data_IF_944512577733
#
_entry.id   IF_944512577733
#
_cell.length_a   1.000
_cell.length_b   1.000
_cell.length_c   1.000
_cell.angle_alpha   90.00
_cell.angle_beta   90.00
_cell.angle_gamma   90.00
#
_symmetry.space_group_name_H-M   'P 1'
#
loop_
_entity.id
_entity.type
_entity.pdbx_description
1 polymer ?
#
# COMPACT_ATOMS: atom_id res chain seq x y z
N UNK A 1 1.34 11.89 14.25
CA UNK A 1 0.94 12.00 15.59
C UNK A 1 0.47 10.91 16.85
N UNK A 2 1.69 10.75 17.35
CA UNK A 2 1.55 9.74 18.33
C UNK A 2 0.29 9.99 19.25
N UNK A 3 -1.01 8.94 19.28
CA UNK A 3 -1.89 8.62 20.18
C UNK A 3 -1.59 8.98 21.90
N UNK A 4 -2.26 9.45 22.38
CA UNK A 4 -1.99 9.43 23.66
C UNK A 4 -1.81 7.88 24.50
N UNK A 5 -0.46 7.69 25.28
CA UNK A 5 -0.89 6.43 26.26
C UNK A 5 -1.77 5.32 26.47
N UNK A 6 -2.93 5.77 27.08
CA UNK A 6 -3.85 5.29 27.18
C UNK A 6 -4.66 4.65 25.80
N UNK A 7 -5.03 5.15 24.60
CA UNK A 7 -4.85 4.43 23.43
C UNK A 7 -4.59 3.80 23.03
N UNK A 8 -2.91 3.91 23.29
CA UNK A 8 -1.87 3.01 22.81
C UNK A 8 -2.23 1.42 23.44
N UNK A 9 -1.99 1.49 24.91
CA UNK A 9 -2.39 0.56 25.68
C UNK A 9 -4.05 0.09 25.27
N UNK A 10 -4.38 0.33 25.24
CA UNK A 10 -5.96 -0.22 24.29
C UNK A 10 -5.90 -0.92 23.52
N UNK A 11 -5.47 -0.34 22.18
CA UNK A 11 -4.80 -1.05 21.22
C UNK A 11 -4.42 -1.94 21.24
N UNK A 12 -2.91 -2.03 22.32
CA UNK A 12 -2.55 -3.04 22.26
C UNK A 12 -2.88 -4.51 22.79
N UNK A 13 -3.62 -3.99 23.89
CA UNK A 13 -5.24 -4.90 24.49
C UNK A 13 -5.40 -5.52 23.69
N UNK A 14 -6.27 -4.70 22.50
CA UNK A 14 -6.77 -5.33 22.04
C UNK A 14 -6.79 -6.57 20.64
N UNK A 15 -5.58 -6.06 20.20
CA UNK A 15 -4.35 -7.06 19.39
C UNK A 15 -4.09 -8.12 20.37
N UNK A 16 -3.50 -8.32 21.87
CA UNK A 16 -3.91 -9.39 22.36
C UNK A 16 -5.06 -9.98 22.09
N UNK A 17 -5.94 -10.26 21.90
CA UNK A 17 -7.70 -10.23 22.32
C UNK A 17 -7.86 -11.41 21.41
N UNK A 18 -7.36 -10.48 19.85
CA UNK A 18 -7.97 -10.82 18.49
C UNK A 18 -6.86 -11.16 17.66
N UNK A 19 -5.12 -11.74 18.08
CA UNK A 19 -4.31 -11.58 17.31
C UNK A 19 -4.73 -11.93 16.08
N UNK A 20 -5.95 -12.80 15.58
CA UNK A 20 -6.44 -12.97 13.94
C UNK A 20 -6.86 -11.47 13.37
N UNK A 21 -7.24 -10.47 14.08
CA UNK A 21 -7.93 -9.55 13.44
C UNK A 21 -7.66 -8.92 11.94
N UNK A 22 -6.00 -9.15 11.80
CA UNK A 22 -5.10 -9.16 10.44
C UNK A 22 -5.19 -10.28 9.50
N UNK A 23 -5.29 -11.60 9.91
CA UNK A 23 -5.67 -12.59 8.95
C UNK A 23 -6.50 -12.26 7.62
N UNK A 24 -7.54 -11.92 8.17
CA UNK A 24 -8.13 -11.44 6.76
C UNK A 24 -8.02 -10.43 5.83
N UNK A 25 -6.87 -10.02 6.13
CA UNK A 25 -5.73 -8.57 5.68
C UNK A 25 -4.82 -9.49 5.08
N UNK A 26 -4.27 -10.49 5.25
CA UNK A 26 -2.97 -11.02 4.53
C UNK A 26 -3.18 -11.69 3.72
N UNK A 27 -2.85 -11.44 2.29
CA UNK A 27 -2.64 -12.27 0.91
C UNK A 27 -3.04 -13.94 1.14
N UNK A 28 -2.52 -14.48 1.98
CA UNK A 28 -3.21 -16.06 1.98
C UNK A 28 -3.35 -16.29 3.77
N UNK A 29 -4.68 -16.81 3.61
CA UNK A 29 -5.29 -16.90 5.21
C UNK A 29 -4.80 -18.04 5.41
N UNK A 30 -4.22 -18.18 6.74
CA UNK A 30 -3.77 -19.23 7.31
C UNK A 30 -2.19 -20.02 6.80
N UNK A 31 -1.55 -19.00 6.13
CA UNK A 31 -0.01 -18.91 5.88
C UNK A 31 1.07 -17.94 7.01
N UNK A 32 1.93 -18.22 7.09
CA UNK A 32 2.53 -17.85 7.79
C UNK A 32 3.49 -16.46 7.36
N UNK A 33 2.95 -15.78 6.22
CA UNK A 33 3.05 -14.79 5.83
C UNK A 33 2.56 -13.87 5.54
N UNK A 34 3.44 -13.19 6.49
CA UNK A 34 2.29 -11.46 6.97
C UNK A 34 2.60 -10.59 6.33
N UNK A 35 2.26 -10.83 4.95
CA UNK A 35 2.57 -9.95 3.87
C UNK A 35 0.94 -9.76 3.47
N UNK A 36 0.38 -8.33 3.84
CA UNK A 36 -0.54 -7.40 4.03
C UNK A 36 -1.05 -7.69 2.51
N UNK A 37 -2.08 -7.58 2.12
CA UNK A 37 -3.07 -7.85 1.08
C UNK A 37 -2.65 -6.35 -0.03
N UNK A 38 -2.04 -6.81 -1.03
CA UNK A 38 -1.60 -5.87 -1.95
C UNK A 38 -2.86 -4.87 -2.20
N UNK A 39 -2.83 -3.62 -1.60
CA UNK A 39 -4.70 -2.51 -1.47
C UNK A 39 -4.46 -2.67 -2.82
N UNK A 40 -5.88 -2.11 -3.35
CA UNK A 40 -6.05 -1.28 -4.78
C UNK A 40 -5.60 -0.11 -4.99
N UNK A 41 -4.80 0.77 -3.60
CA UNK A 41 -3.72 1.97 -3.71
C UNK A 41 -3.17 1.66 -4.20
N UNK A 42 -2.31 0.25 -3.96
CA UNK A 42 -0.84 -0.16 -4.70
C UNK A 42 -0.89 0.04 -5.59
N UNK A 43 -1.98 -0.80 -6.64
CA UNK A 43 -2.25 -0.46 -8.06
C UNK A 43 -1.81 0.66 -8.66
N UNK A 44 -2.92 1.53 -8.00
CA UNK A 44 -3.59 2.93 -8.36
C UNK A 44 -2.01 3.87 -8.22
N UNK A 45 -1.16 3.62 -7.40
CA UNK A 45 0.12 4.47 -7.65
C UNK A 45 1.14 4.12 -8.41
N UNK A 46 1.51 2.49 -8.56
CA UNK A 46 1.86 2.06 -9.22
C UNK A 46 1.85 2.11 -10.97
N UNK A 47 0.27 2.59 -11.63
CA UNK A 47 0.01 2.58 -12.71
C UNK A 47 -0.16 4.09 -13.06
N UNK A 48 0.00 4.47 -11.78
CA UNK A 48 -0.12 6.64 -11.70
C UNK A 48 1.04 6.66 -12.34
N UNK A 49 2.30 5.77 -11.54
CA UNK A 49 3.87 6.49 -12.15
C UNK A 49 4.11 6.06 -12.66
N UNK A 50 3.70 4.81 -13.14
CA UNK A 50 4.18 4.43 -14.81
C UNK A 50 3.31 5.30 -16.12
N UNK A 51 2.07 5.90 -15.85
CA UNK A 51 1.81 6.66 -16.29
C UNK A 51 2.54 7.87 -16.92
N UNK A 52 2.65 8.78 -15.36
CA UNK A 52 3.91 9.63 -15.62
C UNK A 52 4.61 9.58 -16.24
N UNK A 53 5.48 8.77 -16.34
CA UNK A 53 6.85 7.89 -17.03
C UNK A 53 6.22 8.08 -18.72
N UNK A 54 5.39 7.30 -18.80
CA UNK A 54 4.85 7.32 -20.41
C UNK A 54 4.88 8.27 -20.97
N UNK A 55 4.13 9.45 -20.35
CA UNK A 55 3.94 11.14 -20.76
C UNK A 55 5.17 11.58 -20.83
N UNK A 56 5.87 12.04 -19.73
CA UNK A 56 7.04 12.07 -20.02
C UNK A 56 8.45 11.64 -21.42
N UNK A 57 8.08 10.53 -21.15
CA UNK A 57 8.70 9.62 -22.76
C UNK A 57 8.14 10.19 -24.08
N UNK A 58 6.48 10.26 -24.27
CA UNK A 58 5.97 10.57 -25.33
C UNK A 58 6.45 12.39 -25.41
N UNK A 59 6.34 13.22 -24.34
CA UNK A 59 6.67 14.59 -24.75
C UNK A 59 7.80 14.60 -25.48
N UNK A 60 9.31 14.04 -24.33
CA UNK A 60 10.27 14.19 -25.83
C UNK A 60 10.50 13.67 -27.00
N UNK A 61 9.73 12.38 -26.70
CA UNK A 61 10.08 12.27 -28.62
C UNK A 61 9.22 13.01 -28.96
N UNK A 62 8.01 13.76 -28.79
CA UNK A 62 7.64 15.05 -30.11
C UNK A 62 7.74 16.04 -30.40
N UNK A 63 8.86 15.83 -29.06
CA UNK A 63 10.02 17.77 -29.29
C UNK A 63 11.34 16.87 -29.98
N UNK A 64 11.41 15.45 -30.09
CA UNK A 64 12.55 15.08 -31.15
C UNK A 64 11.66 14.94 -32.45
N UNK A 65 10.19 14.49 -32.64
CA UNK A 65 9.82 14.12 -33.74
C UNK A 65 9.20 15.31 -34.99
N UNK A 66 9.26 16.31 -34.05
CA UNK A 66 9.02 17.34 -34.85
C UNK A 66 10.17 18.83 -35.48
N UNK A 67 11.27 18.35 -34.61
CA UNK A 67 12.36 19.15 -35.10
C UNK A 67 13.18 18.20 -36.28
#
# INVERSE_FOLDING_TARGET
MQKTPELDEKAVKESYKNPEKFETQKIRPGSNWEILKFTKMDYLGFWGSWALVGVIIFLLWLVITIK
#
